data_IF_890537579699
#
_entry.id   IF_890537579699
#
_cell.length_a   1.000
_cell.length_b   1.000
_cell.length_c   1.000
_cell.angle_alpha   90.00
_cell.angle_beta   90.00
_cell.angle_gamma   90.00
#
_symmetry.space_group_name_H-M   'P 1'
#
loop_
_entity.id
_entity.type
_entity.pdbx_description
1 polymer ?
#
# COMPACT_ATOMS: atom_id res chain seq x y z
N UNK A 1 8.31 -28.67 -19.22
CA UNK A 1 7.66 -27.57 -18.66
C UNK A 1 6.96 -27.57 -17.18
N UNK A 2 5.89 -28.52 -16.96
CA UNK A 2 5.46 -28.67 -15.70
C UNK A 2 6.49 -28.60 -14.46
N UNK A 3 7.68 -29.36 -14.58
CA UNK A 3 8.95 -29.44 -13.59
C UNK A 3 9.87 -27.96 -13.30
N UNK A 4 9.78 -27.92 -14.34
CA UNK A 4 10.42 -25.86 -14.62
C UNK A 4 9.46 -25.10 -14.18
N UNK A 5 8.28 -25.01 -14.02
CA UNK A 5 7.20 -24.30 -13.36
C UNK A 5 7.07 -24.46 -11.55
N UNK A 6 7.12 -25.74 -11.71
CA UNK A 6 6.85 -26.18 -10.38
C UNK A 6 8.59 -25.53 -9.08
N UNK A 7 9.37 -25.79 -10.10
CA UNK A 7 10.80 -25.35 -9.39
C UNK A 7 11.01 -23.83 -9.72
N UNK A 8 10.55 -23.18 -10.73
CA UNK A 8 9.41 -21.75 -10.15
C UNK A 8 9.00 -21.40 -9.25
N UNK A 9 8.23 -21.83 -9.24
CA UNK A 9 7.02 -21.61 -7.75
C UNK A 9 7.42 -21.57 -6.61
N UNK A 10 8.64 -22.54 -6.54
CA UNK A 10 8.85 -23.11 -4.92
C UNK A 10 10.16 -22.33 -4.75
N UNK A 11 11.66 -21.67 -5.79
CA UNK A 11 11.57 -20.64 -5.82
C UNK A 11 10.87 -19.41 -5.38
N UNK A 12 10.57 -19.19 -5.95
CA UNK A 12 9.67 -17.84 -5.54
C UNK A 12 8.70 -17.63 -4.13
N UNK A 13 8.73 -18.79 -3.58
CA UNK A 13 7.98 -19.12 -1.92
C UNK A 13 9.25 -19.20 -1.06
N UNK A 14 9.88 -19.86 -1.39
CA UNK A 14 11.71 -19.54 -0.32
C UNK A 14 12.20 -18.24 -0.60
N UNK A 15 11.90 -17.26 -2.20
CA UNK A 15 12.44 -16.17 -1.78
C UNK A 15 11.62 -15.15 -1.07
N UNK A 16 10.03 -15.57 -1.13
CA UNK A 16 9.06 -14.79 0.09
C UNK A 16 9.20 -14.81 1.09
N UNK A 17 9.34 -16.30 1.71
CA UNK A 17 9.64 -16.65 3.25
C UNK A 17 10.75 -16.25 3.71
N UNK A 18 11.99 -16.40 3.55
CA UNK A 18 13.15 -15.68 3.49
C UNK A 18 13.27 -14.27 4.13
N UNK A 19 12.44 -13.23 3.81
CA UNK A 19 12.54 -11.88 4.61
C UNK A 19 11.60 -12.52 6.10
N UNK A 20 10.44 -13.10 6.02
CA UNK A 20 10.15 -13.46 7.33
C UNK A 20 10.80 -13.82 8.35
N UNK A 21 12.16 -14.71 8.54
CA UNK A 21 12.86 -14.77 9.06
C UNK A 21 13.58 -13.70 10.00
N UNK A 22 13.81 -12.34 9.11
CA UNK A 22 14.10 -11.27 9.77
C UNK A 22 12.94 -11.16 11.07
N UNK A 23 14.11 -10.74 12.06
CA UNK A 23 12.48 -10.46 13.18
C UNK A 23 13.06 -8.61 13.33
N UNK A 24 11.92 -8.06 12.73
CA UNK A 24 11.79 -6.62 12.74
C UNK A 24 11.70 -6.35 14.14
N UNK A 25 11.91 -6.47 15.15
CA UNK A 25 11.93 -5.86 16.44
C UNK A 25 13.26 -5.42 17.18
N UNK A 26 14.18 -6.23 16.11
CA UNK A 26 15.60 -6.15 16.61
C UNK A 26 16.24 -4.51 15.83
N UNK A 27 16.36 -3.32 16.77
CA UNK A 27 16.79 -2.18 16.31
C UNK A 27 18.42 -2.59 16.23
N UNK A 28 19.01 -1.87 14.57
CA UNK A 28 20.59 -2.05 14.74
C UNK A 28 21.30 -1.96 16.05
N UNK A 29 22.43 -2.43 16.53
CA UNK A 29 23.00 -2.25 17.39
C UNK A 29 24.35 -0.96 16.79
N UNK A 30 24.85 -1.19 16.08
CA UNK A 30 26.10 -0.28 16.01
C UNK A 30 25.61 0.93 14.80
N UNK A 31 26.51 1.84 14.47
CA UNK A 31 26.30 2.97 13.45
C UNK A 31 25.94 2.01 11.86
N UNK A 32 27.10 1.39 12.12
CA UNK A 32 27.48 0.45 10.38
C UNK A 32 25.91 -0.32 10.17
N UNK A 33 25.06 -0.85 11.24
CA UNK A 33 24.31 -1.74 10.74
C UNK A 33 22.57 -0.92 10.78
N UNK A 34 23.20 0.28 10.95
CA UNK A 34 21.70 1.14 10.39
C UNK A 34 21.73 1.82 9.23
N UNK A 35 22.98 1.96 9.01
CA UNK A 35 22.94 2.38 6.94
C UNK A 35 22.73 1.13 6.34
N UNK A 36 22.96 -0.09 6.62
CA UNK A 36 22.83 -1.64 6.38
C UNK A 36 20.78 -1.68 6.00
N UNK A 37 20.88 -0.86 7.25
CA UNK A 37 19.21 -1.36 7.95
C UNK A 37 18.37 -0.03 6.22
N UNK A 38 19.13 1.16 6.63
CA UNK A 38 18.52 2.18 5.88
C UNK A 38 18.23 1.69 4.11
N UNK A 39 19.65 0.97 3.81
CA UNK A 39 19.92 0.61 2.41
C UNK A 39 18.50 -0.45 2.39
N UNK A 40 18.45 -1.20 3.21
CA UNK A 40 17.58 -2.57 3.24
C UNK A 40 16.20 -2.22 2.73
N UNK A 41 15.99 -0.92 3.59
CA UNK A 41 14.25 -0.28 3.65
C UNK A 41 14.06 0.33 2.07
N UNK A 42 15.67 0.70 2.14
CA UNK A 42 15.05 1.84 0.36
C UNK A 42 15.10 1.05 -0.40
N UNK A 43 15.89 -0.26 -0.95
CA UNK A 43 15.95 -1.09 -1.80
C UNK A 43 14.24 -1.90 -1.87
N UNK A 44 14.31 -1.91 -0.77
CA UNK A 44 12.53 -2.66 -0.09
C UNK A 44 11.58 -1.55 -0.86
N UNK A 45 11.43 -0.59 -0.39
CA UNK A 45 10.79 0.35 -1.08
C UNK A 45 10.49 0.64 -2.89
N UNK A 46 11.53 0.44 -2.71
CA UNK A 46 11.73 1.07 -4.45
C UNK A 46 11.50 -0.41 -5.51
N UNK A 47 11.52 -1.46 -4.73
CA UNK A 47 10.85 -2.93 -5.28
C UNK A 47 9.47 -2.41 -5.31
N UNK A 48 9.23 -2.57 -4.41
CA UNK A 48 7.38 -3.04 -3.86
C UNK A 48 6.72 -1.38 -4.79
N UNK A 49 7.71 -0.42 -4.45
CA UNK A 49 7.00 0.94 -5.53
C UNK A 49 6.81 0.83 -6.78
N UNK A 50 7.96 -0.04 -7.39
CA UNK A 50 8.07 -0.41 -8.85
C UNK A 50 7.05 -1.45 -9.47
N UNK A 51 7.07 -2.24 -8.31
CA UNK A 51 6.10 -3.27 -8.79
C UNK A 51 4.38 -2.89 -8.81
N UNK A 52 4.29 -1.99 -7.92
CA UNK A 52 3.09 -1.32 -7.87
C UNK A 52 2.83 -0.45 -8.87
N UNK A 53 3.73 0.02 -9.26
CA UNK A 53 3.73 1.39 -10.31
C UNK A 53 3.45 0.15 -11.52
N UNK A 54 3.92 -1.04 -11.80
CA UNK A 54 3.96 -1.72 -13.00
C UNK A 54 2.03 -2.50 -13.02
N UNK A 55 1.94 -2.71 -11.71
CA UNK A 55 0.48 -3.02 -11.96
C UNK A 55 -0.47 -2.19 -11.43
N UNK A 56 -0.05 -0.69 -11.63
CA UNK A 56 -1.37 0.52 -11.92
C UNK A 56 -1.19 0.61 -13.18
N UNK A 57 -0.09 0.50 -14.24
CA UNK A 57 0.06 0.91 -15.29
C UNK A 57 -0.87 -0.25 -16.06
N UNK A 58 -0.85 -1.77 -15.70
CA UNK A 58 -1.75 -2.62 -16.13
C UNK A 58 -3.36 -2.44 -15.83
N UNK A 59 -3.57 -2.11 -14.48
CA UNK A 59 -4.78 -1.75 -14.17
C UNK A 59 -5.75 -0.73 -14.71
N UNK A 60 -4.81 0.13 -14.98
CA UNK A 60 -5.08 1.44 -15.70
C UNK A 60 -5.48 1.29 -17.25
N UNK A 61 -4.49 0.82 -18.33
CA UNK A 61 -4.69 0.37 -19.45
C UNK A 61 -6.01 -1.10 -19.54
N UNK A 62 -5.76 -1.50 -18.38
CA UNK A 62 -7.29 -2.65 -18.43
C UNK A 62 -8.79 -1.40 -18.32
N UNK A 63 -8.50 -0.16 -17.88
CA UNK A 63 -9.74 0.50 -18.21
C UNK A 63 -9.95 0.33 -16.04
N UNK A 64 -9.84 -0.20 -15.21
CA UNK A 64 -10.27 -0.36 -13.96
C UNK A 64 -10.21 1.22 -13.27
N UNK A 65 -9.53 2.07 -14.09
CA UNK A 65 -9.82 3.90 -13.30
C UNK A 65 -10.97 4.51 -14.37
N UNK A 66 -11.45 3.74 -15.11
CA UNK A 66 -13.08 4.21 -15.52
C UNK A 66 -13.96 4.24 -14.37
N UNK A 67 -14.76 5.30 -14.00
CA UNK A 67 -15.90 5.47 -13.18
C UNK A 67 -15.28 5.81 -11.63
N UNK A 68 -13.68 5.77 -11.31
CA UNK A 68 -13.59 6.45 -10.48
C UNK A 68 -14.52 7.14 -9.40
N UNK A 69 -14.75 8.40 -10.17
CA UNK A 69 -15.69 9.59 -9.24
C UNK A 69 -17.20 8.93 -8.61
N UNK A 70 -17.05 7.86 -9.56
CA UNK A 70 -18.80 7.30 -9.13
C UNK A 70 -18.32 6.13 -7.77
N UNK A 71 -17.24 5.50 -7.83
CA UNK A 71 -17.21 4.94 -6.95
C UNK A 71 -16.53 5.41 -5.95
N UNK A 72 -15.65 6.39 -5.84
CA UNK A 72 -15.37 7.41 -4.72
C UNK A 72 -16.56 8.27 -4.21
N UNK A 73 -17.76 8.67 -4.50
CA UNK A 73 -19.09 8.97 -3.85
C UNK A 73 -19.53 7.93 -3.14
N UNK A 74 -19.65 6.75 -3.62
CA UNK A 74 -19.85 5.31 -2.19
C UNK A 74 -19.54 6.07 -0.53
N UNK A 75 -18.50 6.23 -0.34
CA UNK A 75 -18.32 6.90 1.01
C UNK A 75 -19.50 7.82 1.38
N UNK A 76 -19.58 8.53 0.43
CA UNK A 76 -20.50 10.25 0.98
C UNK A 76 -22.15 9.87 0.91
N UNK A 77 -22.54 8.32 0.46
CA UNK A 77 -23.58 7.99 0.82
C UNK A 77 -24.01 7.10 1.87
N UNK A 78 -23.11 6.69 2.21
CA UNK A 78 -23.34 6.31 3.86
C UNK A 78 -23.19 7.20 5.09
N UNK A 79 -24.68 7.10 5.36
CA UNK A 79 -24.87 8.16 6.47
C UNK A 79 -24.43 7.45 7.69
N UNK A 80 -23.30 8.09 8.59
CA UNK A 80 -23.04 7.69 9.24
C UNK A 80 -22.41 9.07 10.28
N UNK A 81 -22.58 8.76 11.48
CA UNK A 81 -22.89 10.40 12.29
C UNK A 81 -21.77 10.33 12.15
N UNK A 82 -21.57 11.95 12.27
CA UNK A 82 -20.01 12.93 12.02
C UNK A 82 -19.72 13.39 12.85
N UNK A 83 -18.79 12.40 13.49
CA UNK A 83 -17.68 12.11 14.32
C UNK A 83 -16.78 12.98 14.26
N UNK A 84 -16.24 13.83 13.28
CA UNK A 84 -15.56 14.59 13.02
C UNK A 84 -15.16 15.93 12.54
N UNK A 85 -16.43 16.28 12.19
CA UNK A 85 -16.99 18.19 12.43
C UNK A 85 -17.14 18.37 12.85
N UNK A 86 -16.25 19.43 13.50
CA UNK A 86 -16.42 20.26 15.17
C UNK A 86 -18.03 20.81 15.14
N UNK A 87 -19.05 21.08 16.38
CA UNK A 87 -19.71 21.31 16.55
C UNK A 87 -19.50 23.02 16.08
N UNK A 88 -18.65 23.74 15.93
CA UNK A 88 -18.36 24.87 15.69
C UNK A 88 -18.66 25.85 14.06
N UNK A 89 -17.82 24.32 13.63
CA UNK A 89 -18.12 24.32 11.94
C UNK A 89 -19.86 23.95 11.42
N UNK A 90 -20.63 23.40 12.36
CA UNK A 90 -22.54 23.99 11.63
C UNK A 90 -22.97 24.81 11.81
N UNK A 91 -22.11 25.66 12.64
CA UNK A 91 -22.45 26.84 12.88
C UNK A 91 -22.98 28.31 11.58
N UNK A 92 -21.44 27.81 11.03
CA UNK A 92 -21.13 28.60 9.48
C UNK A 92 -22.12 28.12 8.34
N UNK A 93 -22.80 26.80 8.12
CA UNK A 93 -23.88 26.20 7.08
C UNK A 93 -25.20 27.07 7.10
N UNK A 94 -25.75 27.85 8.45
CA UNK A 94 -26.93 28.48 8.57
C UNK A 94 -27.09 30.07 7.82
N UNK A 95 -25.90 29.98 6.71
CA UNK A 95 -25.68 31.11 5.97
C UNK A 95 -26.89 30.81 4.90
N UNK A 96 -28.62 31.50 4.90
CA UNK A 96 -29.21 31.56 4.10
C UNK A 96 -30.34 30.55 3.32
N UNK A 97 -31.52 30.33 3.95
CA UNK A 97 -33.14 30.77 3.16
C UNK A 97 -32.99 31.37 1.87
#
# INVERSE_FOLDING_TARGET
MRRLALSALVALLVALATPALAFAHDQPETQQSRWIMADWMLDTFFIFSGLAFIAFLAAWKAGHFQELDKIGSIPLYVDEEDYYTPEWALDEEEWEE
#
